data_IF_822941396927
#
_entry.id   IF_822941396927
#
_cell.length_a   1.000
_cell.length_b   1.000
_cell.length_c   1.000
_cell.angle_alpha   90.00
_cell.angle_beta   90.00
_cell.angle_gamma   90.00
#
_symmetry.space_group_name_H-M   'P 1'
#
loop_
_entity.id
_entity.type
_entity.pdbx_description
1 polymer ?
#
# COMPACT_ATOMS: atom_id res chain seq x y z
N UNK A 1 -26.65 20.64 -12.79
CA UNK A 1 -25.06 21.63 -13.02
C UNK A 1 -24.86 22.91 -11.99
N UNK A 2 -25.69 23.23 -10.71
CA UNK A 2 -24.66 23.38 -9.55
C UNK A 2 -24.83 23.06 -8.51
N UNK A 3 -26.18 22.33 -7.86
CA UNK A 3 -25.70 21.52 -6.60
C UNK A 3 -24.83 19.78 -7.13
N UNK A 4 -24.98 19.66 -8.08
CA UNK A 4 -23.88 18.48 -8.82
C UNK A 4 -22.57 19.13 -8.63
N UNK A 5 -22.35 20.28 -8.21
CA UNK A 5 -21.11 20.67 -8.18
C UNK A 5 -20.28 20.57 -6.92
N UNK A 6 -21.49 20.88 -6.23
CA UNK A 6 -21.46 20.86 -4.60
C UNK A 6 -21.43 19.40 -4.22
N UNK A 7 -21.96 18.60 -4.77
CA UNK A 7 -21.12 17.09 -4.06
C UNK A 7 -20.58 16.77 -4.88
N UNK A 8 -20.00 17.03 -6.17
CA UNK A 8 -18.73 16.51 -6.68
C UNK A 8 -17.27 17.20 -5.77
N UNK A 9 -17.64 18.69 -5.38
CA UNK A 9 -16.57 19.37 -4.25
C UNK A 9 -16.58 19.02 -3.22
N UNK A 10 -17.37 17.98 -2.61
CA UNK A 10 -16.85 16.91 -1.25
C UNK A 10 -17.36 15.60 -1.53
N UNK A 11 -17.68 14.81 -2.77
CA UNK A 11 -17.25 13.64 -3.26
C UNK A 11 -16.38 13.40 -4.34
N UNK A 12 -15.84 14.11 -5.34
CA UNK A 12 -14.46 14.01 -5.79
C UNK A 12 -13.25 13.79 -4.91
N UNK A 13 -13.68 14.41 -3.75
CA UNK A 13 -12.61 13.94 -2.51
C UNK A 13 -12.70 12.95 -2.01
N UNK A 14 -13.74 12.09 -1.45
CA UNK A 14 -13.93 10.64 -1.02
C UNK A 14 -14.08 9.72 -2.22
N UNK A 15 -14.25 9.71 -3.86
CA UNK A 15 -13.73 9.05 -4.81
C UNK A 15 -12.39 8.80 -5.08
N UNK A 16 -11.82 10.07 -4.91
CA UNK A 16 -10.27 10.43 -4.71
C UNK A 16 -9.35 9.53 -3.97
N UNK A 17 -10.13 9.90 -2.79
CA UNK A 17 -9.85 9.22 -1.23
C UNK A 17 -9.98 7.82 -1.07
N UNK A 18 -10.71 6.84 -2.26
CA UNK A 18 -10.98 5.74 -2.52
C UNK A 18 -9.70 5.35 -3.16
N UNK A 19 -9.29 6.23 -4.05
CA UNK A 19 -8.01 5.47 -4.86
C UNK A 19 -6.70 5.51 -3.73
N UNK A 20 -6.56 5.75 -2.51
CA UNK A 20 -5.57 5.90 -2.07
C UNK A 20 -6.08 5.22 -0.79
N UNK A 21 -7.20 4.08 -0.75
CA UNK A 21 -6.82 2.69 -0.16
C UNK A 21 -5.70 2.20 -0.36
N UNK A 22 -5.15 2.55 0.79
CA UNK A 22 -3.72 2.23 0.74
C UNK A 22 -3.86 0.55 0.84
N UNK A 23 -2.87 -0.13 0.07
CA UNK A 23 -2.73 -1.30 0.40
C UNK A 23 -1.66 -2.27 1.40
N UNK A 24 -2.71 -2.03 2.11
CA UNK A 24 -2.26 -2.35 3.84
C UNK A 24 -2.53 -3.82 3.94
N UNK A 25 -2.92 -4.62 3.08
CA UNK A 25 -2.97 -6.05 3.29
C UNK A 25 -1.91 -6.92 2.72
N UNK A 26 -0.83 -6.32 1.70
CA UNK A 26 0.57 -6.88 1.09
C UNK A 26 1.50 -7.10 2.23
N UNK A 27 1.59 -6.92 3.16
CA UNK A 27 2.52 -6.83 3.97
C UNK A 27 1.38 -8.24 5.39
N UNK A 28 0.67 -8.77 5.08
CA UNK A 28 0.06 -9.52 6.21
C UNK A 28 0.07 -10.78 5.57
N UNK A 29 0.13 -12.00 6.05
CA UNK A 29 0.35 -12.20 7.08
C UNK A 29 2.37 -12.77 7.36
N UNK A 30 2.78 -11.16 6.79
CA UNK A 30 4.36 -10.66 6.60
C UNK A 30 5.29 -11.59 6.13
N UNK A 31 5.39 -11.44 4.35
CA UNK A 31 5.72 -12.19 3.63
C UNK A 31 7.39 -11.67 3.75
N UNK A 32 8.01 -10.74 4.59
CA UNK A 32 9.52 -10.93 4.79
C UNK A 32 9.80 -11.58 5.99
N UNK A 33 11.25 -12.51 5.54
CA UNK A 33 11.62 -13.25 6.45
C UNK A 33 12.85 -12.80 7.06
N UNK A 34 13.92 -13.28 8.33
CA UNK A 34 14.93 -12.62 8.62
C UNK A 34 15.63 -11.48 9.13
N UNK A 35 14.01 -10.93 9.90
CA UNK A 35 14.12 -9.66 10.27
C UNK A 35 13.94 -8.07 9.23
N UNK A 36 13.35 -8.84 7.90
CA UNK A 36 13.52 -7.71 6.48
C UNK A 36 12.33 -6.73 7.33
N UNK A 37 12.21 -5.49 6.67
CA UNK A 37 11.50 -4.72 7.15
C UNK A 37 9.88 -4.72 5.80
N UNK A 38 8.66 -5.28 6.00
CA UNK A 38 7.82 -5.01 5.16
C UNK A 38 7.25 -3.33 4.63
N UNK A 39 7.05 -2.80 3.68
CA UNK A 39 6.90 -1.42 2.86
C UNK A 39 5.67 -2.36 1.80
N UNK A 40 4.14 -1.88 2.52
CA UNK A 40 3.11 -1.91 1.85
C UNK A 40 3.10 -0.60 0.43
N UNK A 41 2.87 -1.23 -0.97
CA UNK A 41 2.86 -0.49 -1.88
C UNK A 41 1.27 -0.12 -2.42
N UNK A 42 0.87 0.93 -3.09
CA UNK A 42 -0.76 1.07 -3.64
C UNK A 42 -1.16 -0.54 -4.04
N UNK A 43 -0.45 -1.34 -4.23
CA UNK A 43 -0.91 -3.16 -4.68
C UNK A 43 -0.08 -3.84 -4.42
N UNK A 44 1.25 -3.53 -4.08
CA UNK A 44 2.58 -4.87 -3.55
C UNK A 44 2.90 -4.54 -2.74
N UNK A 45 4.12 -5.29 -2.22
CA UNK A 45 4.86 -5.18 -1.02
C UNK A 45 5.94 -5.29 -1.18
N UNK A 46 7.16 -4.58 -0.77
CA UNK A 46 8.52 -4.46 -0.81
C UNK A 46 9.25 -5.12 0.22
N UNK A 47 10.21 -6.19 0.36
CA UNK A 47 10.74 -6.04 1.44
C UNK A 47 12.53 -5.43 1.14
N UNK A 48 12.66 -4.83 2.40
CA UNK A 48 13.88 -4.61 2.89
C UNK A 48 14.88 -5.77 3.57
N UNK A 49 15.68 -6.21 3.00
CA UNK A 49 16.95 -7.08 3.59
C UNK A 49 17.41 -6.50 4.18
N UNK A 50 17.97 -7.24 5.36
CA UNK A 50 19.39 -6.88 6.45
C UNK A 50 20.31 -7.42 5.45
N UNK A 51 21.71 -7.07 5.71
CA UNK A 51 22.92 -7.45 4.42
C UNK A 51 23.00 -9.11 4.84
N UNK A 52 23.60 -9.74 3.80
CA UNK A 52 23.38 -11.33 3.88
C UNK A 52 21.97 -11.91 3.15
N UNK A 53 20.88 -11.21 3.32
CA UNK A 53 19.56 -11.59 2.48
C UNK A 53 19.33 -11.06 1.60
N UNK A 54 18.61 -11.49 0.52
CA UNK A 54 18.19 -11.16 -0.55
C UNK A 54 16.96 -12.26 -1.19
N UNK A 55 16.80 -11.43 -1.97
CA UNK A 55 15.34 -12.03 -3.00
C UNK A 55 14.22 -11.28 -2.55
N UNK A 56 12.77 -11.52 -3.10
CA UNK A 56 11.52 -11.08 -2.54
C UNK A 56 11.24 -10.80 -1.08
N UNK A 57 11.26 -11.79 -0.31
CA UNK A 57 10.69 -12.16 0.37
C UNK A 57 12.50 -12.11 2.11
N UNK A 58 13.49 -11.80 1.06
CA UNK A 58 14.58 -11.98 1.96
C UNK A 58 14.81 -13.49 2.40
N UNK A 59 14.82 -14.28 1.79
CA UNK A 59 14.57 -15.74 2.49
C UNK A 59 15.88 -16.44 1.46
N UNK A 60 17.25 -15.60 0.87
CA UNK A 60 17.88 -15.74 -0.21
C UNK A 60 19.73 -15.66 0.32
#
# INVERSE_FOLDING_TARGET
MMFYRFVVASAFVILSFASSVTGQGACIPRPCTNGGCCVSGRNTYRCYCFNEYTGQNCTQ
#
